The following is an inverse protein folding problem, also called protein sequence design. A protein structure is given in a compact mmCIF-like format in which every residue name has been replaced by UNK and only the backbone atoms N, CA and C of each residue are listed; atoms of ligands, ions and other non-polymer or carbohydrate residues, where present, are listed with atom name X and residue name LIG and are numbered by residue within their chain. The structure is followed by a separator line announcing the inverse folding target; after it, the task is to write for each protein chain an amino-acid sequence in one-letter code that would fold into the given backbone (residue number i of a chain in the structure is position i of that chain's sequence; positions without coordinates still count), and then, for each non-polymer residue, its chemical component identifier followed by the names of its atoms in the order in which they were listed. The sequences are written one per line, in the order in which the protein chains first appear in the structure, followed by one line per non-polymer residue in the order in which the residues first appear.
data_IF_177307725875
#
_entry.id   IF_177307725875
#
_cell.length_a   1.000
_cell.length_b   1.000
_cell.length_c   1.000
_cell.angle_alpha   90.00
_cell.angle_beta   90.00
_cell.angle_gamma   90.00
#
_symmetry.space_group_name_H-M   'P 1'
#
loop_
_entity.id
_entity.type
_entity.pdbx_description
1 polymer ?
#
# COMPACT_ATOMS: atom_id res chain seq x y z
N UNK A 1 -24.43 4.69 -0.40
CA UNK A 1 -24.59 4.46 -1.24
C UNK A 1 -22.77 4.28 -1.32
N UNK A 2 -22.29 3.47 -1.28
CA UNK A 2 -21.01 2.59 -1.34
C UNK A 2 -20.88 2.02 -2.34
N UNK A 3 -19.78 2.54 -4.04
CA UNK A 3 -19.31 2.22 -4.74
C UNK A 3 -18.16 2.36 -4.63
N UNK A 4 -17.43 1.81 -4.51
CA UNK A 4 -16.04 1.15 -4.90
C UNK A 4 -14.78 2.34 -4.30
N UNK A 5 -14.65 2.70 -3.26
CA UNK A 5 -13.26 2.66 -2.45
C UNK A 5 -12.77 1.76 -2.38
N UNK A 6 -11.68 1.13 -3.34
CA UNK A 6 -10.56 -0.16 -3.15
C UNK A 6 -9.56 0.45 -2.76
N UNK A 7 -8.91 0.15 -1.56
CA UNK A 7 -7.67 0.53 -0.70
C UNK A 7 -6.55 0.15 -1.55
N UNK A 8 -5.68 1.07 -0.97
CA UNK A 8 -3.66 0.70 -1.34
C UNK A 8 -3.98 -0.67 -0.98
N UNK A 9 -4.31 -1.63 -1.34
CA UNK A 9 -4.23 -3.48 -1.39
C UNK A 9 -4.88 -3.84 -2.48
N UNK A 10 -3.88 -4.34 -2.89
CA UNK A 10 -3.67 -5.52 -4.08
C UNK A 10 -5.43 -6.44 -4.89
N UNK A 11 -5.49 -6.38 -5.93
CA UNK A 11 -6.36 -6.45 -6.48
C UNK A 11 -6.56 -8.01 -6.33
N UNK A 12 -7.74 -8.91 -6.39
CA UNK A 12 -7.89 -9.98 -5.64
C UNK A 12 -7.33 -11.16 -6.35
N UNK A 13 -6.16 -12.30 -5.75
CA UNK A 13 -6.52 -13.73 -6.48
C UNK A 13 -7.62 -14.77 -5.64
N UNK A 14 -8.33 -15.37 -6.99
CA UNK A 14 -9.11 -16.47 -6.95
C UNK A 14 -8.58 -17.38 -6.00
N UNK A 15 -9.61 -17.81 -4.37
CA UNK A 15 -8.93 -19.22 -4.29
C UNK A 15 -9.65 -19.73 -5.00
N UNK A 16 -9.11 -20.85 -5.10
CA UNK A 16 -9.60 -22.09 -5.70
C UNK A 16 -9.84 -22.97 -4.59
N UNK A 17 -11.69 -23.22 -4.86
CA UNK A 17 -12.14 -24.22 -4.28
C UNK A 17 -12.53 -25.08 -2.97
N UNK A 18 -11.90 -25.53 -2.22
CA UNK A 18 -11.44 -26.65 -1.28
C UNK A 18 -13.18 -27.37 -1.52
N UNK A 19 -12.70 -28.58 -2.02
CA UNK A 19 -13.47 -29.20 -1.89
C UNK A 19 -13.56 -30.02 -0.60
N UNK A 20 -14.73 -29.85 0.37
CA UNK A 20 -14.60 -30.32 1.49
C UNK A 20 -14.80 -31.76 0.92
N UNK A 21 -14.03 -33.34 1.20
CA UNK A 21 -14.77 -34.22 1.08
C UNK A 21 -14.66 -35.15 2.72
N UNK A 22 -16.44 -35.53 2.83
CA UNK A 22 -16.58 -36.09 3.91
C UNK A 22 -15.66 -37.28 4.41
N UNK A 23 -15.27 -37.41 5.01
CA UNK A 23 -14.61 -38.42 5.86
C UNK A 23 -15.47 -39.88 6.14
N UNK A 24 -15.04 -40.77 5.27
CA UNK A 24 -16.01 -42.38 5.61
C UNK A 24 -14.63 -43.15 5.41
N UNK A 25 -14.72 -44.24 5.88
CA UNK A 25 -13.65 -45.06 5.97
C UNK A 25 -13.97 -46.52 4.82
N UNK A 26 -12.54 -46.76 4.66
CA UNK A 26 -12.43 -48.10 3.97
C UNK A 26 -11.02 -49.03 3.50
N UNK A 27 -10.62 -49.48 3.91
CA UNK A 27 -9.12 -50.08 3.54
C UNK A 27 -8.97 -50.02 1.89
N UNK A 28 -7.78 -49.46 1.49
CA UNK A 28 -7.26 -50.01 0.41
C UNK A 28 -5.74 -49.73 0.05
N UNK A 29 -4.93 -50.36 -0.10
CA UNK A 29 -3.49 -49.98 -0.34
C UNK A 29 -3.36 -48.67 -1.30
N UNK A 30 -2.35 -48.15 -0.84
CA UNK A 30 -1.86 -47.07 -1.57
C UNK A 30 -0.65 -47.42 -3.04
N UNK A 31 -0.88 -47.42 -4.18
CA UNK A 31 0.45 -47.82 -4.75
C UNK A 31 1.41 -46.60 -5.03
N UNK A 32 2.79 -47.12 -4.69
CA UNK A 32 3.55 -46.45 -4.86
C UNK A 32 4.11 -45.66 -5.92
N UNK A 33 4.07 -44.07 -5.80
CA UNK A 33 4.25 -43.11 -6.41
C UNK A 33 6.08 -42.69 -6.58
N UNK A 34 6.40 -43.17 -8.29
CA UNK A 34 7.57 -42.52 -8.36
C UNK A 34 7.89 -41.33 -8.19
N UNK A 35 9.12 -41.00 -7.58
CA UNK A 35 9.48 -39.35 -7.39
C UNK A 35 9.56 -38.92 -8.58
N UNK A 36 8.92 -38.20 -8.67
CA UNK A 36 8.91 -36.95 -10.07
C UNK A 36 10.28 -36.18 -9.51
N UNK A 37 10.91 -35.95 -10.86
CA UNK A 37 12.47 -35.66 -10.97
C UNK A 37 11.93 -33.80 -10.98
N UNK A 38 12.33 -33.40 -9.74
CA UNK A 38 12.20 -31.97 -9.55
C UNK A 38 13.45 -31.05 -10.13
N UNK A 39 13.62 -30.41 -10.99
CA UNK A 39 14.06 -29.55 -11.77
C UNK A 39 15.40 -29.12 -10.69
N UNK A 40 16.61 -28.88 -10.40
CA UNK A 40 16.92 -28.60 -9.64
C UNK A 40 17.72 -27.44 -9.92
N UNK A 41 17.17 -26.26 -9.67
CA UNK A 41 17.86 -24.26 -9.80
C UNK A 41 16.52 -23.66 -10.38
N UNK A 42 15.82 -23.10 -9.46
CA UNK A 42 15.36 -21.92 -9.18
C UNK A 42 14.86 -21.54 -7.91
N UNK A 43 15.44 -20.82 -7.34
CA UNK A 43 15.57 -20.13 -6.07
C UNK A 43 14.76 -19.61 -6.13
N UNK A 44 13.28 -19.27 -5.32
CA UNK A 44 12.29 -18.21 -5.17
C UNK A 44 12.80 -16.92 -5.46
N UNK A 45 12.05 -16.23 -6.26
CA UNK A 45 12.60 -15.05 -6.26
C UNK A 45 11.98 -14.16 -5.41
N UNK A 46 13.30 -13.68 -5.23
CA UNK A 46 13.48 -12.50 -3.75
C UNK A 46 12.19 -11.12 -4.05
N UNK A 47 11.14 -11.24 -4.03
CA UNK A 47 10.31 -10.49 -4.68
C UNK A 47 10.15 -8.84 -4.00
N UNK A 48 10.91 -9.03 -2.61
CA UNK A 48 10.95 -8.04 -2.04
C UNK A 48 11.71 -6.93 -2.20
N UNK A 49 13.05 -7.98 -2.76
CA UNK A 49 14.01 -7.11 -3.49
C UNK A 49 13.80 -6.79 -5.21
N UNK A 50 12.75 -7.76 -5.78
CA UNK A 50 12.49 -7.12 -7.51
C UNK A 50 11.88 -5.61 -7.25
N UNK A 51 10.51 -5.35 -6.06
CA UNK A 51 9.57 -4.52 -5.80
C UNK A 51 10.16 -3.15 -5.64
N UNK A 52 11.73 -3.13 -4.45
CA UNK A 52 12.70 -2.23 -4.69
C UNK A 52 13.54 -2.00 -5.72
N UNK A 53 14.01 -2.85 -6.40
CA UNK A 53 14.65 -2.40 -7.55
C UNK A 53 13.75 -1.87 -8.56
N UNK A 54 12.43 -2.45 -9.02
CA UNK A 54 11.66 -1.81 -9.60
C UNK A 54 11.16 -0.24 -8.96
N UNK A 55 11.13 -0.12 -7.84
CA UNK A 55 10.96 1.26 -7.00
C UNK A 55 11.87 2.23 -7.37
N UNK A 56 12.84 1.84 -7.36
CA UNK A 56 14.20 2.69 -7.58
C UNK A 56 14.12 2.76 -8.85
N UNK A 57 13.93 2.21 -9.79
CA UNK A 57 14.28 2.72 -11.05
C UNK A 57 12.81 3.45 -11.63
N UNK A 58 12.14 2.94 -10.68
CA UNK A 58 10.76 4.47 -11.20
C UNK A 58 10.95 5.75 -10.33
N UNK A 59 11.50 5.56 -9.33
CA UNK A 59 11.89 6.83 -8.91
C UNK A 59 13.30 7.89 -9.63
N UNK A 60 13.81 6.86 -10.23
CA UNK A 60 14.93 7.49 -11.23
C UNK A 60 14.30 8.26 -12.43
N UNK A 61 13.24 7.55 -13.05
CA UNK A 61 12.85 8.05 -13.92
C UNK A 61 11.61 9.47 -13.87
N UNK A 62 10.90 9.00 -12.60
CA UNK A 62 10.25 10.45 -11.85
C UNK A 62 11.12 11.76 -11.87
N UNK A 63 12.69 11.30 -11.14
CA UNK A 63 13.27 12.57 -10.82
C UNK A 63 13.79 12.91 -12.20
N UNK A 64 14.00 11.96 -13.67
CA UNK A 64 14.15 12.73 -14.33
C UNK A 64 13.44 13.45 -15.25
N UNK A 65 12.23 13.64 -15.34
CA UNK A 65 11.08 13.98 -15.48
C UNK A 65 10.67 15.75 -15.31
N UNK A 66 11.44 15.50 -13.86
CA UNK A 66 11.73 17.07 -13.36
C UNK A 66 9.82 17.58 -12.52
N UNK A 67 8.96 16.17 -12.42
CA UNK A 67 7.79 16.46 -11.94
C UNK A 67 7.73 16.26 -10.37
N UNK A 68 6.67 16.71 -9.88
CA UNK A 68 6.47 16.31 -8.46
C UNK A 68 5.85 14.78 -8.25
N UNK A 69 6.70 14.48 -7.16
CA UNK A 69 6.22 12.91 -7.05
C UNK A 69 6.53 12.71 -5.31
N UNK A 70 5.92 11.56 -5.12
CA UNK A 70 6.29 10.64 -3.75
C UNK A 70 5.79 9.56 -3.95
N UNK A 71 6.68 8.57 -2.80
CA UNK A 71 6.41 6.98 -3.02
C UNK A 71 5.69 7.15 -1.78
N UNK A 72 4.57 6.35 -1.98
CA UNK A 72 3.69 5.78 -0.89
C UNK A 72 3.71 3.98 -0.83
N UNK A 73 2.21 4.09 -0.30
CA UNK A 73 1.58 2.68 0.28
C UNK A 73 2.48 2.03 1.15
N UNK A 74 2.61 0.65 0.83
CA UNK A 74 3.66 -0.36 1.82
C UNK A 74 5.30 0.05 1.79
N UNK A 75 5.96 0.58 0.55
CA UNK A 75 7.08 0.58 0.09
C UNK A 75 7.80 1.88 0.99
N UNK A 76 6.70 3.11 0.87
CA UNK A 76 6.80 4.20 1.66
C UNK A 76 7.07 3.63 3.31
N UNK A 77 6.31 3.02 3.79
CA UNK A 77 6.17 2.73 5.22
C UNK A 77 7.01 1.73 5.89
N UNK A 78 7.63 1.02 4.79
CA UNK A 78 9.29 0.66 4.93
C UNK A 78 10.10 1.57 4.82
N UNK A 79 10.24 2.54 4.00
CA UNK A 79 10.92 3.64 4.57
C UNK A 79 11.22 4.12 5.44
N UNK A 80 10.21 4.31 6.71
CA UNK A 80 10.17 4.78 7.46
C UNK A 80 10.48 4.15 9.09
N UNK A 81 10.43 2.88 8.48
CA UNK A 81 10.69 2.01 9.54
C UNK A 81 9.83 0.82 9.81
N UNK A 82 8.91 0.39 8.92
CA UNK A 82 8.14 -0.92 9.23
C UNK A 82 8.97 -2.14 8.34
N UNK A 83 8.60 -2.99 8.99
CA UNK A 83 9.66 -4.36 8.48
C UNK A 83 8.74 -4.19 6.93
N UNK A 84 9.18 -5.48 6.35
CA UNK A 84 9.26 -5.48 4.96
C UNK A 84 7.99 -6.70 4.71
N UNK A 85 6.80 -5.82 4.23
CA UNK A 85 5.90 -6.70 4.19
C UNK A 85 5.31 -6.47 2.91
N UNK A 86 5.85 -6.63 2.02
CA UNK A 86 5.24 -6.18 0.81
C UNK A 86 4.58 -7.48 0.30
N UNK A 87 3.52 -6.72 -0.77
CA UNK A 87 2.24 -7.55 -0.88
C UNK A 87 2.25 -8.04 -2.61
N UNK A 88 2.25 -6.52 -3.59
CA UNK A 88 1.80 -6.60 -4.40
C UNK A 88 2.59 -5.14 -5.22
N UNK A 89 2.85 -4.56 -5.13
CA UNK A 89 3.06 -3.40 -5.93
C UNK A 89 4.08 -2.53 -4.91
N UNK A 90 4.48 -1.16 -6.49
CA UNK A 90 5.19 0.07 -5.78
C UNK A 90 4.15 1.38 -5.99
N UNK A 91 3.73 2.14 -5.57
CA UNK A 91 3.06 3.30 -5.72
C UNK A 91 3.81 4.26 -4.91
N UNK A 92 3.48 5.19 -6.37
CA UNK A 92 3.61 6.72 -6.37
C UNK A 92 2.82 7.49 -7.04
N UNK A 93 2.65 8.75 -6.16
CA UNK A 93 1.51 9.84 -5.72
C UNK A 93 2.31 10.85 -6.93
N UNK A 94 1.37 11.12 -7.81
CA UNK A 94 1.89 12.62 -8.82
C UNK A 94 0.46 12.90 -8.86
N UNK A 95 0.48 14.51 -9.48
CA UNK A 95 -0.72 15.88 -9.79
C UNK A 95 -1.11 15.10 -11.00
N UNK A 96 -2.27 14.96 -10.73
CA UNK A 96 -3.16 14.59 -12.07
C UNK A 96 -2.82 15.69 -12.82
N UNK A 97 -2.73 16.97 -13.27
CA UNK A 97 -1.78 17.94 -14.28
C UNK A 97 -0.89 17.61 -14.61
N UNK A 98 -0.24 16.93 -14.26
CA UNK A 98 1.51 16.26 -14.23
C UNK A 98 1.84 14.51 -14.98
N UNK A 99 0.27 14.12 -14.94
CA UNK A 99 0.52 12.41 -15.43
C UNK A 99 0.86 12.17 -16.37
N UNK A 100 0.05 13.16 -17.46
CA UNK A 100 0.83 12.61 -18.66
C UNK A 100 2.02 12.52 -19.29
N UNK A 101 2.65 13.95 -18.90
CA UNK A 101 4.19 14.02 -18.60
C UNK A 101 5.21 12.58 -17.73
N UNK A 102 4.35 12.91 -16.75
CA UNK A 102 5.19 11.52 -16.08
C UNK A 102 4.77 10.06 -16.90
N UNK A 103 3.39 9.69 -17.20
CA UNK A 103 3.70 8.72 -17.84
C UNK A 103 4.52 8.66 -19.16
N UNK A 104 4.84 9.77 -20.09
CA UNK A 104 5.67 9.37 -21.32
C UNK A 104 6.92 9.16 -20.89
N UNK A 105 7.42 9.62 -19.52
CA UNK A 105 8.72 9.77 -18.86
C UNK A 105 8.97 8.15 -18.69
N UNK A 106 7.92 7.56 -18.16
CA UNK A 106 7.64 6.57 -17.25
C UNK A 106 7.86 5.19 -18.88
N UNK A 107 7.26 5.48 -19.62
CA UNK A 107 7.34 4.77 -21.18
C UNK A 107 8.84 5.37 -21.69
N UNK A 108 8.83 6.27 -22.25
CA UNK A 108 10.54 6.35 -22.80
C UNK A 108 11.33 5.93 -22.41
N UNK A 109 11.12 5.63 -20.40
CA UNK A 109 12.17 5.12 -19.45
C UNK A 109 12.05 3.22 -19.82
N UNK A 110 10.84 2.50 -20.79
CA UNK A 110 10.32 1.58 -21.03
C UNK A 110 9.83 0.90 -19.98
N UNK A 111 9.04 1.71 -19.07
CA UNK A 111 8.02 1.02 -18.05
C UNK A 111 6.63 1.00 -19.01
N UNK A 112 5.71 -0.25 -19.40
CA UNK A 112 4.83 -0.50 -19.93
C UNK A 112 3.10 0.35 -19.08
N UNK A 113 3.39 1.35 -19.83
CA UNK A 113 2.01 2.15 -18.77
C UNK A 113 0.55 1.27 -19.45
N UNK A 114 -0.89 1.59 -18.59
CA UNK A 114 -1.52 0.97 -19.13
C UNK A 114 -2.81 2.06 -18.71
N UNK A 115 -3.70 2.42 -18.79
CA UNK A 115 -5.17 2.60 -18.33
C UNK A 115 -6.05 1.68 -17.11
N UNK A 116 -6.05 2.12 -15.80
CA UNK A 116 -6.92 1.21 -15.41
C UNK A 116 -8.08 1.76 -15.48
N UNK A 117 -9.22 0.47 -15.14
CA UNK A 117 -10.91 0.87 -15.12
C UNK A 117 -11.10 2.14 -13.97
N UNK A 118 -10.36 2.58 -13.19
CA UNK A 118 -10.17 3.14 -12.36
C UNK A 118 -9.70 4.24 -12.55
N UNK A 119 -10.59 5.19 -12.02
CA UNK A 119 -10.08 7.15 -12.58
C UNK A 119 -9.23 7.82 -11.60
N UNK A 120 -8.54 7.04 -10.76
CA UNK A 120 -7.78 7.29 -9.53
C UNK A 120 -6.21 7.35 -9.86
N UNK A 121 -6.21 6.28 -10.71
CA UNK A 121 -4.62 6.02 -10.90
C UNK A 121 -4.34 5.50 -12.70
N UNK A 122 -3.03 5.18 -12.71
CA UNK A 122 -2.95 4.56 -14.36
C UNK A 122 -1.38 3.51 -13.36
N UNK A 123 -1.59 2.12 -14.48
CA UNK A 123 -0.78 1.43 -13.88
C UNK A 123 0.13 0.90 -14.92
N UNK A 124 1.45 0.96 -14.04
CA UNK A 124 2.89 0.51 -14.63
C UNK A 124 2.90 -0.92 -14.50
N UNK A 125 4.14 -1.45 -15.68
CA UNK A 125 4.43 -3.13 -15.14
C UNK A 125 6.06 -3.02 -15.57
N UNK A 126 7.01 -3.33 -14.45
CA UNK A 126 8.22 -3.85 -15.48
C UNK A 126 8.63 -4.92 -14.35
N UNK A 127 9.34 -5.84 -15.49
CA UNK A 127 10.08 -7.17 -14.69
C UNK A 127 9.50 -8.17 -13.90
N UNK A 128 8.02 -8.26 -13.86
CA UNK A 128 7.12 -8.77 -13.08
C UNK A 128 6.60 -8.38 -11.83
N UNK A 129 6.65 -6.82 -11.51
CA UNK A 129 6.30 -6.27 -10.95
C UNK A 129 5.10 -4.95 -11.57
N UNK A 130 4.22 -4.59 -10.66
CA UNK A 130 3.10 -3.67 -10.98
C UNK A 130 3.45 -2.17 -10.16
N UNK A 131 3.44 -1.10 -10.95
CA UNK A 131 3.68 0.21 -10.57
C UNK A 131 2.26 0.65 -10.43
N UNK A 132 1.65 1.64 -9.48
CA UNK A 132 0.48 1.96 -9.14
C UNK A 132 0.98 3.78 -9.34
N UNK A 133 0.61 4.61 -10.34
CA UNK A 133 0.47 6.31 -10.23
C UNK A 133 -0.58 6.67 -10.10
N UNK A 134 -1.05 6.85 -8.85
CA UNK A 134 -1.98 7.69 -8.03
C UNK A 134 -1.81 9.08 -8.38
N UNK A 135 -3.02 9.55 -8.79
CA UNK A 135 -3.26 11.20 -9.24
C UNK A 135 -4.44 11.42 -7.84
N UNK A 136 -5.31 10.58 -6.89
CA UNK A 136 -5.99 10.40 -5.80
C UNK A 136 -5.68 9.77 -4.84
N UNK A 137 -5.91 9.95 -3.83
CA UNK A 137 -5.17 9.30 -2.58
C UNK A 137 -6.86 9.24 -1.48
N UNK A 138 -7.63 7.96 -1.32
CA UNK A 138 -8.92 8.02 -0.67
C UNK A 138 -10.08 9.40 -1.47
N UNK A 139 -9.97 9.11 -1.93
CA UNK A 139 -11.07 10.41 -2.93
C UNK A 139 -10.25 11.98 -2.47
N UNK A 140 -9.04 12.10 -2.38
CA UNK A 140 -8.37 13.65 -2.19
C UNK A 140 -7.85 13.64 -2.95
N UNK A 141 -7.25 14.60 -3.79
CA UNK A 141 -6.35 14.34 -5.24
C UNK A 141 -5.28 14.47 -4.34
N UNK A 142 -3.85 14.34 -5.40
CA UNK A 142 -2.77 14.56 -4.62
C UNK A 142 -2.58 15.79 -5.42
N UNK A 143 -2.28 16.81 -3.94
CA UNK A 143 -1.87 18.12 -4.02
C UNK A 143 -0.46 18.68 -4.44
N UNK A 144 -0.08 19.83 -4.21
CA UNK A 144 1.29 20.45 -4.11
C UNK A 144 1.47 20.07 -2.61
N UNK A 145 0.60 20.53 -1.64
CA UNK A 145 1.02 20.63 -0.38
C UNK A 145 1.30 19.16 0.34
N UNK A 146 0.33 17.84 -0.32
CA UNK A 146 0.77 16.41 -0.14
C UNK A 146 2.10 16.40 -0.15
N UNK A 147 2.30 16.51 -1.70
CA UNK A 147 3.67 16.62 -2.22
C UNK A 147 4.91 17.20 -1.36
N UNK A 148 4.61 18.16 -1.00
CA UNK A 148 5.44 19.05 -0.33
C UNK A 148 5.94 18.43 1.22
N UNK A 149 4.84 17.97 2.09
CA UNK A 149 5.01 17.18 3.01
C UNK A 149 6.12 16.05 3.20
N UNK A 150 6.38 15.52 2.02
CA UNK A 150 6.98 14.35 1.49
C UNK A 150 8.25 14.58 2.27
N UNK A 151 8.35 13.38 2.64
CA UNK A 151 10.55 13.65 3.19
C UNK A 151 11.57 12.80 2.44
N UNK A 152 12.06 13.14 2.55
CA UNK A 152 13.64 12.38 1.60
C UNK A 152 14.09 11.55 2.69
N UNK A 153 13.62 10.66 1.78
CA UNK A 153 14.46 9.12 2.63
C UNK A 153 15.04 8.45 1.53
N UNK A 154 16.31 7.60 2.38
CA UNK A 154 17.19 6.07 1.24
C UNK A 154 15.22 4.94 1.46
N UNK A 155 15.63 4.80 -0.17
CA UNK A 155 14.82 3.20 -0.40
C UNK A 155 15.66 2.53 -1.36
N UNK A 156 15.84 1.39 -0.61
CA UNK A 156 17.31 0.61 -1.09
C UNK A 156 18.65 0.99 -1.35
N UNK A 157 19.08 2.80 -0.79
CA UNK A 157 20.50 3.67 -1.69
C UNK A 157 19.63 4.44 -2.36
N UNK A 158 18.43 4.59 -2.84
CA UNK A 158 18.07 5.41 -3.74
C UNK A 158 17.19 6.66 -2.40
N UNK A 159 17.97 7.73 -2.59
CA UNK A 159 17.27 9.22 -2.05
C UNK A 159 15.82 9.53 -2.90
N UNK A 160 14.78 9.52 -1.85
CA UNK A 160 13.37 10.04 -2.91
C UNK A 160 12.31 10.59 -1.97
N UNK A 161 11.51 11.40 -2.33
CA UNK A 161 10.35 11.83 -1.50
C UNK A 161 9.40 10.71 -0.92
N UNK A 162 9.47 10.39 -0.37
CA UNK A 162 8.41 9.09 0.67
C UNK A 162 7.14 10.34 1.49
N UNK A 163 6.39 9.72 1.13
CA UNK A 163 4.78 10.36 1.96
C UNK A 163 5.26 10.04 3.11
N UNK A 164 4.89 11.57 4.12
CA UNK A 164 5.01 11.63 5.62
C UNK A 164 4.15 10.40 5.91
N UNK A 165 4.63 9.89 7.51
CA UNK A 165 3.48 8.70 7.87
C UNK A 165 2.47 8.78 8.25
N UNK A 166 2.32 10.66 8.77
CA UNK A 166 0.65 10.94 9.30
C UNK A 166 0.18 10.80 7.70
N UNK A 167 0.49 11.25 6.82
CA UNK A 167 -0.49 11.11 5.47
C UNK A 167 -0.51 9.84 4.99
N UNK A 168 0.83 9.27 5.29
CA UNK A 168 0.08 7.27 5.04
C UNK A 168 -1.07 6.63 6.26
N UNK A 169 -0.93 7.07 7.27
CA UNK A 169 -2.34 6.73 7.89
C UNK A 169 -3.09 7.54 8.06
N UNK A 170 -3.45 8.97 7.55
CA UNK A 170 -4.65 9.34 6.83
C UNK A 170 -5.35 8.83 5.47
N UNK A 171 -4.49 8.72 4.34
CA UNK A 171 -5.16 7.94 3.43
C UNK A 171 -5.45 6.21 3.47
N UNK A 172 -4.75 5.44 4.64
CA UNK A 172 -5.45 4.49 5.37
C UNK A 172 -6.73 4.53 5.79
N UNK A 173 -6.90 5.49 6.84
CA UNK A 173 -7.62 5.66 7.75
C UNK A 173 -9.06 6.89 6.61
N UNK A 174 -8.93 7.43 5.81
CA UNK A 174 -9.97 7.79 5.05
C UNK A 174 -10.23 6.69 4.00
N UNK A 175 -9.61 5.51 3.50
CA UNK A 175 -10.04 4.31 2.75
C UNK A 175 -11.15 3.49 3.72
N UNK A 176 -11.11 3.46 5.03
CA UNK A 176 -12.09 2.50 5.90
C UNK A 176 -13.70 2.75 5.53
N UNK A 177 -13.73 1.37 4.98
CA UNK A 177 -15.78 1.43 3.99
C UNK A 177 -16.51 0.25 4.66
N UNK A 178 -17.53 -0.06 5.45
CA UNK A 178 -18.13 -1.53 5.39
C UNK A 178 -17.30 -2.66 4.75
N UNK A 179 -17.12 -2.34 3.74
CA UNK A 179 -16.82 -3.63 3.20
C UNK A 179 -15.62 -3.39 3.43
N UNK A 180 -14.57 -2.83 3.32
CA UNK A 180 -12.80 -2.79 3.67
C UNK A 180 -12.64 -2.31 5.22
N UNK A 181 -12.51 -3.08 6.50
CA UNK A 181 -12.55 -2.24 7.54
C UNK A 181 -11.58 -3.17 8.32
N UNK A 182 -10.07 -3.06 7.97
CA UNK A 182 -8.89 -3.98 8.50
C UNK A 182 -8.15 -3.25 9.16
N UNK A 183 -8.40 -3.17 11.34
CA UNK A 183 -7.67 -2.94 11.67
C UNK A 183 -6.25 -3.67 11.72
N UNK A 184 -6.51 -4.74 11.47
CA UNK A 184 -4.89 -5.48 11.69
C UNK A 184 -3.57 -5.02 10.89
N UNK A 185 -4.04 -4.57 9.68
CA UNK A 185 -3.52 -3.60 8.94
C UNK A 185 -2.46 -2.38 9.23
N UNK A 186 -3.53 -2.37 10.38
CA UNK A 186 -3.15 -0.69 10.64
C UNK A 186 -2.52 -0.54 12.07
N UNK A 187 -2.94 -1.25 12.64
CA UNK A 187 -2.51 -1.20 14.00
C UNK A 187 -0.65 -1.51 14.24
N UNK A 188 0.27 -2.44 13.33
CA UNK A 188 1.50 -2.33 13.49
C UNK A 188 2.26 -1.23 12.66
N UNK A 189 1.34 -0.41 11.93
CA UNK A 189 2.12 0.80 11.34
C UNK A 189 1.93 1.99 12.67
N UNK A 190 0.61 2.36 13.42
CA UNK A 190 0.48 2.99 14.35
C UNK A 190 1.30 2.45 15.55
N UNK A 191 1.63 1.42 15.60
CA UNK A 191 2.57 1.21 16.78
C UNK A 191 3.97 1.49 16.57
N UNK A 192 4.22 1.10 14.89
CA UNK A 192 5.77 1.38 14.97
C UNK A 192 6.07 3.13 14.57
N UNK A 193 5.11 3.47 14.20
CA UNK A 193 5.44 5.19 13.87
C UNK A 193 5.07 6.08 14.21
N UNK A 194 4.37 5.56 15.77
CA UNK A 194 3.33 6.58 16.66
C UNK A 194 4.29 7.84 17.16
N UNK A 195 5.28 8.15 17.21
CA UNK A 195 6.08 9.27 17.19
C UNK A 195 6.15 9.90 15.85
N UNK A 196 5.85 9.45 15.27
CA UNK A 196 5.96 10.08 13.46
C UNK A 196 4.83 10.25 13.06
N UNK A 197 3.63 10.05 13.39
CA UNK A 197 2.38 10.56 12.89
C UNK A 197 2.03 11.81 13.81
N UNK A 198 1.32 12.58 13.19
CA UNK A 198 0.64 13.46 14.11
C UNK A 198 -1.19 13.10 14.16
N UNK A 199 -0.85 12.40 15.32
CA UNK A 199 -2.21 12.09 15.89
C UNK A 199 -3.47 13.30 16.35
N UNK A 200 -2.74 14.41 16.37
CA UNK A 200 -3.88 15.33 16.57
C UNK A 200 -4.56 15.81 15.34
N UNK A 201 -3.89 15.83 14.25
CA UNK A 201 -4.59 15.72 13.51
C UNK A 201 -5.26 14.58 12.74
N UNK A 202 -4.91 13.38 12.95
CA UNK A 202 -5.83 12.63 12.87
C UNK A 202 -7.16 12.22 13.64
N UNK A 203 -7.49 13.16 14.51
CA UNK A 203 -8.66 12.98 15.51
C UNK A 203 -9.32 14.36 14.74
N UNK A 204 -8.93 15.10 14.36
CA UNK A 204 -9.24 16.59 13.91
C UNK A 204 -10.05 16.11 12.33
N UNK A 205 -9.30 15.53 11.92
CA UNK A 205 -9.80 14.98 10.38
C UNK A 205 -10.76 13.92 10.43
N UNK A 206 -10.63 12.74 11.55
CA UNK A 206 -11.47 11.78 11.33
C UNK A 206 -12.43 11.39 12.28
N UNK A 207 -12.50 12.07 13.33
CA UNK A 207 -13.49 12.40 14.68
C UNK A 207 -15.24 11.87 14.03
N UNK A 208 -15.14 12.77 12.70
CA UNK A 208 -16.43 12.47 12.15
C UNK A 208 -17.24 11.37 11.65
N UNK A 209 -15.82 10.41 11.02
CA UNK A 209 -16.02 9.12 10.75
C UNK A 209 -16.09 7.78 11.25
N UNK A 210 -17.31 7.13 11.71
CA UNK A 210 -17.07 5.89 12.36
C UNK A 210 -16.39 5.16 12.71
N UNK A 211 -15.64 4.32 11.74
CA UNK A 211 -14.74 3.37 11.68
C UNK A 211 -13.34 4.04 11.60
N UNK A 212 -12.70 5.06 11.63
CA UNK A 212 -11.50 5.67 11.73
C UNK A 212 -11.87 6.23 13.28
N UNK A 213 -12.92 6.73 13.75
CA UNK A 213 -12.98 7.22 15.28
C UNK A 213 -13.03 5.79 16.18
N UNK A 214 -13.88 5.02 15.55
CA UNK A 214 -13.28 3.17 16.33
C UNK A 214 -11.88 3.17 16.43
N UNK A 215 -11.24 3.28 15.38
CA UNK A 215 -9.79 2.52 14.81
C UNK A 215 -8.84 3.47 16.48
N UNK A 216 -9.03 4.92 16.18
CA UNK A 216 -8.30 5.56 17.14
C UNK A 216 -8.86 5.65 18.31
N UNK A 217 -9.93 5.37 18.68
CA UNK A 217 -10.64 5.32 19.99
C UNK A 217 -9.72 3.73 20.39
N UNK A 218 -9.81 2.88 19.41
CA UNK A 218 -9.11 1.45 19.58
C UNK A 218 -7.52 1.76 20.29
N UNK A 219 -6.83 2.75 19.38
CA UNK A 219 -5.04 2.79 19.73
C UNK A 219 -5.34 3.75 21.04
N UNK A 220 -6.31 4.35 21.72
CA UNK A 220 -6.34 4.85 22.98
C UNK A 220 -6.29 3.83 24.24
N UNK A 221 -7.52 3.28 23.92
CA UNK A 221 -7.31 1.48 24.74
C UNK A 221 -6.50 0.40 25.09
N UNK A 222 -5.39 0.77 23.86
CA UNK A 222 -4.51 -0.02 23.87
C UNK A 222 -3.26 0.64 24.12
N UNK A 223 -3.21 1.84 24.81
CA UNK A 223 -2.41 2.76 24.98
C UNK A 223 -1.42 2.95 24.00
N UNK A 224 -1.42 2.80 22.50
CA UNK A 224 -0.59 3.33 21.41
C UNK A 224 -0.86 4.68 21.18
N UNK A 225 -1.69 5.42 21.64
CA UNK A 225 -1.72 7.11 22.05
C UNK A 225 -1.98 7.21 22.96
N UNK A 226 -1.99 8.53 23.81
CA UNK A 226 -2.47 9.49 25.17
C UNK A 226 -3.81 9.18 24.90
N UNK A 227 -4.67 8.80 25.76
CA UNK A 227 -5.96 8.63 25.56
C UNK A 227 -6.46 10.88 26.06
N UNK A 228 -6.97 10.91 25.27
CA UNK A 228 -7.48 12.36 25.14
C UNK A 228 -8.78 12.66 26.18
N UNK A 229 -8.50 13.44 26.83
CA UNK A 229 -9.62 14.42 27.66
C UNK A 229 -10.87 14.50 26.66
N UNK A 230 -12.08 13.62 26.89
CA UNK A 230 -13.49 13.81 26.90
C UNK A 230 -13.97 14.93 27.06
N UNK A 231 -14.25 15.79 26.68
CA UNK A 231 -15.17 16.38 27.02
C UNK A 231 -16.59 16.00 27.04
N UNK A 232 -16.87 15.20 28.21
CA UNK A 232 -17.81 14.65 28.25
C UNK A 232 -18.99 15.54 28.23
N UNK A 233 -20.12 16.09 27.09
CA UNK A 233 -20.67 16.91 26.91
C UNK A 233 -22.30 16.37 27.56
N UNK A 234 -22.82 16.99 28.54
CA UNK A 234 -23.40 16.37 29.36
C UNK A 234 -24.96 16.56 28.80
#
# INVERSE_FOLDING_TARGET
MCTDALVIVGAEEEVPEVVTKAYGGDGAALPAATPDTADPETLPHDHTQAILETTKRVAGLLKASGKRFALAGSVAAFAHGLPASFQHDTDFCVRREDAEAVIEALENGGISMRRAPEDWLVKGHSDGEEIDLIFELARRPVNTELLDRAQIRAVDSVWMPVLAPTDLMDSRLAALCEHYCDFGDLLPMARMLREQIDWDRMYLDHRDSPLSDAFLYLLERLRVVEPREREDKP
#
